data_IF_177387958110
#
_entry.id   IF_177387958110
#
_cell.length_a   1.000
_cell.length_b   1.000
_cell.length_c   1.000
_cell.angle_alpha   90.00
_cell.angle_beta   90.00
_cell.angle_gamma   90.00
#
_symmetry.space_group_name_H-M   'P 1'
#
loop_
_entity.id
_entity.type
_entity.pdbx_description
1 polymer ?
#
# COMPACT_ATOMS: atom_id res chain seq x y z
N UNK A 1 1.02 -3.45 9.88
CA UNK A 1 1.92 -3.39 8.96
C UNK A 1 1.13 -3.03 7.69
N UNK A 2 1.69 -2.99 6.31
CA UNK A 2 1.42 -2.63 5.23
C UNK A 2 1.33 -4.14 4.21
N UNK A 3 0.90 -4.54 5.11
CA UNK A 3 0.96 -6.27 4.27
C UNK A 3 0.32 -6.65 2.83
N UNK A 4 -0.57 -5.79 2.59
CA UNK A 4 -1.11 -5.37 1.45
C UNK A 4 -0.71 -4.74 0.30
N UNK A 5 -0.13 -3.99 0.52
CA UNK A 5 1.21 -2.61 -0.46
C UNK A 5 1.84 -3.67 -0.46
N UNK A 6 2.46 -4.42 -0.06
CA UNK A 6 3.53 -5.32 -0.02
C UNK A 6 3.13 -6.28 -1.27
N UNK A 7 1.92 -7.23 -0.89
CA UNK A 7 1.58 -7.84 -2.05
C UNK A 7 1.57 -7.95 -3.12
N UNK A 8 0.45 -6.31 -3.27
CA UNK A 8 0.93 -6.01 -4.81
C UNK A 8 2.00 -5.66 -5.39
N UNK A 9 2.87 -4.88 -4.64
CA UNK A 9 4.03 -4.67 -4.83
C UNK A 9 4.88 -6.08 -5.82
N UNK A 10 4.15 -6.98 -4.72
CA UNK A 10 5.47 -8.29 -5.33
C UNK A 10 4.52 -8.80 -6.46
N UNK A 11 3.57 -8.30 -6.75
CA UNK A 11 2.64 -8.73 -8.15
C UNK A 11 2.61 -8.29 -9.46
N UNK A 12 3.08 -6.60 -8.97
CA UNK A 12 3.55 -5.98 -10.06
C UNK A 12 4.50 -5.39 -10.13
N UNK A 13 5.59 -6.23 -9.71
CA UNK A 13 7.06 -6.15 -9.72
C UNK A 13 7.42 -4.42 -9.34
N UNK A 14 6.73 -4.32 -8.68
CA UNK A 14 6.96 -2.66 -8.04
C UNK A 14 8.22 -2.58 -7.14
N UNK A 15 9.27 -2.10 -7.09
CA UNK A 15 10.41 -2.34 -6.19
C UNK A 15 10.25 -0.95 -5.15
N UNK A 16 10.56 -1.16 -3.79
CA UNK A 16 10.78 -0.02 -3.22
C UNK A 16 11.87 1.37 -3.46
N UNK A 17 12.59 0.82 -3.87
CA UNK A 17 13.80 1.51 -4.68
C UNK A 17 12.62 2.77 -5.63
N UNK A 18 11.81 2.15 -6.29
CA UNK A 18 11.33 3.15 -7.20
C UNK A 18 9.67 4.00 -6.67
N UNK A 19 9.29 3.40 -6.15
CA UNK A 19 8.38 4.07 -5.08
C UNK A 19 9.27 5.46 -4.07
N UNK A 20 10.78 5.04 -3.87
CA UNK A 20 11.66 6.00 -2.99
C UNK A 20 12.21 7.15 -4.13
N UNK A 21 12.84 6.72 -5.19
CA UNK A 21 13.09 7.66 -6.27
C UNK A 21 11.36 8.28 -6.87
N UNK A 22 10.61 8.15 -6.92
CA UNK A 22 9.48 8.78 -7.18
C UNK A 22 8.89 9.88 -6.12
N UNK A 23 8.90 8.87 -4.85
CA UNK A 23 9.12 10.36 -4.04
C UNK A 23 9.84 11.31 -3.23
N UNK A 24 10.95 11.25 -3.95
CA UNK A 24 12.24 11.54 -4.11
C UNK A 24 12.47 11.86 -2.16
N UNK A 25 12.11 10.57 -1.64
CA UNK A 25 12.80 10.11 -0.12
C UNK A 25 13.73 9.19 -0.31
N UNK A 26 14.53 8.89 0.75
CA UNK A 26 15.26 7.90 1.05
C UNK A 26 14.67 6.44 1.10
N UNK A 27 15.48 5.73 0.37
CA UNK A 27 14.91 4.09 0.32
C UNK A 27 14.54 3.38 1.82
N UNK A 28 15.51 3.64 2.97
CA UNK A 28 15.55 3.57 4.04
C UNK A 28 13.83 4.15 5.08
N UNK A 29 13.52 5.42 4.51
CA UNK A 29 12.36 5.88 5.00
C UNK A 29 11.19 5.03 4.26
N UNK A 30 11.04 4.47 3.27
CA UNK A 30 9.82 3.63 2.42
C UNK A 30 10.08 2.61 3.12
N UNK A 31 11.14 1.69 3.25
CA UNK A 31 11.21 0.80 3.98
C UNK A 31 10.50 0.61 5.60
N UNK A 32 11.22 1.98 5.82
CA UNK A 32 10.04 2.03 7.90
C UNK A 32 8.57 1.98 7.55
N UNK A 33 8.48 3.07 6.57
CA UNK A 33 6.94 3.37 5.76
C UNK A 33 6.04 2.04 6.10
N UNK A 34 6.56 1.20 4.94
CA UNK A 34 6.01 -0.21 4.78
C UNK A 34 6.24 -0.99 5.66
N UNK A 35 7.19 -1.03 6.58
CA UNK A 35 7.10 -2.44 7.73
C UNK A 35 6.47 -1.73 9.08
N UNK A 36 5.72 -0.46 9.06
CA UNK A 36 4.40 0.32 9.87
C UNK A 36 5.25 0.81 10.66
N UNK A 37 6.77 1.60 10.73
CA UNK A 37 7.42 2.07 11.75
C UNK A 37 6.69 3.46 11.89
N UNK A 38 6.02 4.15 10.47
CA UNK A 38 5.66 5.08 9.89
C UNK A 38 4.47 4.76 8.69
N UNK A 39 3.27 6.25 8.97
CA UNK A 39 2.21 6.28 8.05
C UNK A 39 2.60 7.14 6.98
N UNK A 40 2.15 6.68 5.91
CA UNK A 40 2.07 7.37 4.88
C UNK A 40 1.20 8.64 4.76
N UNK A 41 1.69 9.82 4.35
CA UNK A 41 0.85 10.99 4.16
C UNK A 41 -0.41 10.81 3.38
N UNK A 42 -1.54 11.36 3.47
CA UNK A 42 -2.39 11.16 2.63
C UNK A 42 -1.81 11.42 0.53
N UNK A 43 -1.13 12.40 0.63
CA UNK A 43 -0.61 13.10 -0.75
C UNK A 43 0.55 12.00 -1.32
N UNK A 44 1.31 11.38 -0.62
CA UNK A 44 2.41 10.45 -0.82
C UNK A 44 1.30 8.80 -1.18
N UNK A 45 0.42 8.88 -0.52
CA UNK A 45 -0.67 7.64 -0.83
C UNK A 45 -1.71 7.45 -2.37
N UNK A 46 -1.95 9.00 -2.20
CA UNK A 46 -2.51 9.12 -3.77
C UNK A 46 -1.64 9.27 -4.82
N UNK A 47 -0.21 9.68 -4.82
CA UNK A 47 0.81 9.67 -5.68
C UNK A 47 1.49 8.61 -6.08
N UNK A 48 1.54 7.28 -5.10
CA UNK A 48 1.87 5.93 -5.26
C UNK A 48 0.91 5.58 -6.18
N UNK A 49 -0.50 5.60 -5.55
CA UNK A 49 -1.68 4.70 -5.82
C UNK A 49 -1.68 4.96 -7.31
N UNK A 50 -1.67 6.62 -8.01
CA UNK A 50 -2.35 7.27 -9.36
C UNK A 50 -0.93 6.01 -10.20
N UNK A 51 0.04 5.77 -9.84
CA UNK A 51 1.39 6.03 -10.57
C UNK A 51 1.44 4.38 -10.72
N UNK A 52 1.56 3.68 -9.69
CA UNK A 52 1.84 2.11 -9.64
C UNK A 52 0.28 1.51 -9.31
N UNK A 53 -0.32 1.99 -8.71
CA UNK A 53 -1.88 1.13 -8.61
C UNK A 53 -3.16 1.52 -8.77
N UNK A 54 -3.11 2.20 -10.03
CA UNK A 54 -4.66 2.71 -10.42
C UNK A 54 -5.61 2.18 -10.32
N UNK A 55 -5.42 0.42 -10.52
CA UNK A 55 -6.76 -0.18 -10.37
C UNK A 55 -7.12 -0.39 -9.04
N UNK A 56 -6.22 -0.06 -7.55
CA UNK A 56 -6.62 -0.52 -6.69
C UNK A 56 -6.91 0.94 -5.40
N UNK A 57 -7.79 0.71 -4.36
CA UNK A 57 -7.79 1.68 -3.71
C UNK A 57 -7.36 2.19 -2.39
N UNK A 58 -7.15 2.88 -2.03
CA UNK A 58 -6.32 3.74 -0.98
C UNK A 58 -6.64 2.61 0.18
N UNK A 59 -8.02 2.84 0.62
CA UNK A 59 -8.34 1.66 1.79
C UNK A 59 -8.05 0.39 1.33
N UNK A 60 -7.82 -0.01 0.44
CA UNK A 60 -7.17 -2.26 -0.16
C UNK A 60 -5.45 -1.87 0.34
N UNK A 61 -5.02 -1.26 -0.06
CA UNK A 61 -3.45 -0.40 -0.28
C UNK A 61 -3.14 -0.39 1.02
N UNK A 62 -3.65 0.52 1.91
CA UNK A 62 -3.45 1.21 3.21
C UNK A 62 -4.05 0.46 4.39
N UNK A 63 -4.81 -0.50 4.42
CA UNK A 63 -5.20 -1.51 5.20
C UNK A 63 -4.46 -1.57 6.26
N UNK A 64 -4.36 -1.08 7.72
CA UNK A 64 -3.73 -1.37 8.72
C UNK A 64 -4.06 -2.71 9.52
N UNK A 65 -3.17 -3.27 9.87
CA UNK A 65 -3.92 -4.88 10.64
C UNK A 65 -5.29 -4.32 12.00
N UNK A 66 -5.54 -2.77 12.49
CA UNK A 66 -6.34 -2.92 13.11
C UNK A 66 -8.02 -2.55 12.45
N UNK A 67 -7.95 -2.77 11.09
CA UNK A 67 -8.96 -2.09 10.59
C UNK A 67 -9.78 -3.19 9.94
N UNK A 68 -9.17 -4.37 9.91
CA UNK A 68 -9.75 -5.87 9.03
C UNK A 68 -11.58 -6.41 9.80
N UNK A 69 -11.94 -5.83 9.87
CA UNK A 69 -13.65 -6.09 10.57
C UNK A 69 -14.62 -6.13 9.81
N UNK A 70 -14.79 -5.25 8.58
CA UNK A 70 -15.97 -4.99 7.78
C UNK A 70 -16.12 -5.57 7.09
N UNK A 71 -15.49 -6.68 6.07
CA UNK A 71 -15.64 -6.95 4.37
C UNK A 71 -15.09 -8.78 4.61
N UNK A 72 -15.77 -8.90 5.37
CA UNK A 72 -17.13 -10.59 4.93
C UNK A 72 -18.16 -10.65 4.75
N UNK A 73 -18.74 -10.19 3.78
CA UNK A 73 -19.98 -10.51 3.38
C UNK A 73 -19.91 -10.18 1.78
N UNK A 74 -20.77 -11.44 0.50
CA UNK A 74 -20.81 -11.48 -0.75
C UNK A 74 -19.75 -12.44 -1.41
N UNK A 75 -20.11 -13.75 -1.16
CA UNK A 75 -20.87 -14.38 -1.83
C UNK A 75 -20.98 -16.11 -1.48
N UNK A 76 -22.31 -16.32 -0.86
CA UNK A 76 -22.87 -17.48 -0.83
C UNK A 76 -23.57 -17.61 -2.23
N UNK A 77 -23.17 -17.96 -2.80
CA UNK A 77 -24.08 -18.85 -4.18
C UNK A 77 -24.86 -20.23 -3.68
N UNK A 78 -25.80 -20.31 -3.20
CA UNK A 78 -26.68 -21.11 -2.98
C UNK A 78 -27.35 -21.75 -4.40
#
# INVERSE_FOLDING_TARGET
MLKNLKVEMLRSDVKPAQIAEFLNRRYATIIDKLNGHYDFTFKEALKIKNEFFPEHSLEYLFVGDDEDDSKKKGCKIS
#
